data_IF_413604966632
#
_entry.id   IF_413604966632
#
_cell.length_a   1.000
_cell.length_b   1.000
_cell.length_c   1.000
_cell.angle_alpha   90.00
_cell.angle_beta   90.00
_cell.angle_gamma   90.00
#
_symmetry.space_group_name_H-M   'P 1'
#
loop_
_entity.id
_entity.type
_entity.pdbx_description
1 polymer ?
#
# COMPACT_ATOMS: atom_id res chain seq x y z
N UNK A 1 -7.91 5.32 -59.73
CA UNK A 1 -8.69 6.23 -58.96
C UNK A 1 -8.90 5.22 -58.02
N UNK A 2 -9.72 4.35 -57.91
CA UNK A 2 -10.04 3.45 -56.55
C UNK A 2 -9.49 3.16 -55.55
N UNK A 3 -7.95 2.72 -56.37
CA UNK A 3 -7.49 2.04 -55.52
C UNK A 3 -6.39 3.10 -54.37
N UNK A 4 -5.90 4.40 -55.22
CA UNK A 4 -5.13 6.08 -54.77
C UNK A 4 -5.90 6.00 -53.65
N UNK A 5 -7.43 6.28 -53.68
CA UNK A 5 -8.18 6.94 -52.76
C UNK A 5 -8.13 5.93 -51.27
N UNK A 6 -7.91 4.25 -51.25
CA UNK A 6 -7.94 3.23 -50.67
C UNK A 6 -6.36 4.11 -50.05
N UNK A 7 -5.22 3.70 -50.58
CA UNK A 7 -3.67 4.05 -50.20
C UNK A 7 -4.09 5.76 -49.17
N UNK A 8 -3.97 6.48 -49.68
CA UNK A 8 -4.22 7.74 -48.75
C UNK A 8 -5.67 7.38 -47.37
N UNK A 9 -6.85 6.69 -47.67
CA UNK A 9 -6.89 6.49 -46.31
C UNK A 9 -6.30 5.83 -45.48
N UNK A 10 -5.88 4.57 -46.06
CA UNK A 10 -5.07 4.04 -45.63
C UNK A 10 -3.67 4.64 -44.26
N UNK A 11 -2.65 5.71 -45.16
CA UNK A 11 -1.95 6.41 -44.37
C UNK A 11 -2.80 7.54 -43.35
N UNK A 12 -3.55 7.94 -44.05
CA UNK A 12 -4.09 8.98 -43.03
C UNK A 12 -4.61 7.79 -41.58
N UNK A 13 -5.31 6.70 -41.96
CA UNK A 13 -5.45 6.32 -40.38
C UNK A 13 -4.40 5.69 -39.72
N UNK A 14 -3.23 5.61 -40.47
CA UNK A 14 -1.88 4.93 -39.88
C UNK A 14 -1.04 6.32 -39.09
N UNK A 15 -1.49 7.63 -39.35
CA UNK A 15 -0.98 8.64 -38.92
C UNK A 15 -1.99 9.05 -38.25
N UNK A 16 -3.17 8.99 -37.93
CA UNK A 16 -4.11 9.36 -36.78
C UNK A 16 -3.59 8.17 -35.10
N UNK A 17 -3.13 6.87 -35.67
CA UNK A 17 -2.93 6.13 -34.38
C UNK A 17 -1.18 6.47 -33.81
N UNK A 18 -0.76 7.40 -34.34
CA UNK A 18 0.19 7.95 -33.76
C UNK A 18 0.77 8.84 -32.43
N UNK A 19 -0.67 9.44 -32.44
CA UNK A 19 -0.76 10.62 -31.74
C UNK A 19 -1.05 11.06 -30.26
N UNK A 20 -1.31 10.71 -29.41
CA UNK A 20 -1.97 10.56 -28.42
C UNK A 20 -1.25 10.10 -27.17
N UNK A 21 0.27 9.84 -27.12
CA UNK A 21 1.18 9.54 -25.70
C UNK A 21 1.34 10.38 -24.97
N UNK A 22 1.19 11.88 -25.30
CA UNK A 22 1.80 13.10 -24.13
C UNK A 22 0.19 13.34 -24.02
N UNK A 23 -0.50 12.70 -24.46
CA UNK A 23 -1.73 13.60 -23.88
C UNK A 23 -2.62 12.83 -22.52
N UNK A 24 -2.37 11.32 -22.30
CA UNK A 24 -1.81 10.39 -21.43
C UNK A 24 -1.38 10.84 -20.02
N UNK A 25 0.02 11.35 -20.40
CA UNK A 25 1.05 11.16 -19.45
C UNK A 25 0.65 12.68 -18.49
N UNK A 26 -0.96 12.46 -18.07
CA UNK A 26 -1.54 13.73 -16.42
C UNK A 26 -0.91 13.23 -15.46
N UNK A 27 0.28 14.16 -14.78
CA UNK A 27 0.25 14.07 -13.70
C UNK A 27 -0.47 15.11 -13.10
N UNK A 28 -1.13 14.29 -11.78
CA UNK A 28 -1.96 15.18 -11.30
C UNK A 28 -0.68 15.82 -10.41
N UNK A 29 -1.57 17.16 -10.14
CA UNK A 29 -0.93 18.49 -9.39
C UNK A 29 -0.27 18.28 -8.02
N UNK A 30 -1.14 17.29 -7.42
CA UNK A 30 -0.95 16.87 -6.12
C UNK A 30 0.02 15.47 -5.68
N UNK A 31 0.77 14.92 -6.90
CA UNK A 31 1.13 13.63 -6.87
C UNK A 31 2.80 14.33 -7.12
N UNK A 32 3.92 13.47 -6.58
CA UNK A 32 5.67 13.74 -6.83
C UNK A 32 5.48 12.66 -7.29
N UNK A 33 6.19 12.27 -8.36
CA UNK A 33 6.31 10.88 -9.48
C UNK A 33 7.78 10.62 -8.59
N UNK A 34 7.55 9.66 -8.42
CA UNK A 34 8.91 8.51 -7.84
C UNK A 34 10.22 9.17 -7.96
N UNK A 35 10.44 9.35 -9.55
CA UNK A 35 11.86 9.41 -10.22
C UNK A 35 12.22 10.69 -9.29
N UNK A 36 11.53 11.87 -9.43
CA UNK A 36 11.61 13.02 -8.98
C UNK A 36 12.05 13.04 -7.62
N UNK A 37 10.63 12.07 -6.78
CA UNK A 37 11.13 11.75 -5.11
C UNK A 37 12.60 11.49 -4.65
N UNK A 38 12.83 10.20 -5.02
CA UNK A 38 13.99 9.56 -5.16
C UNK A 38 15.35 10.36 -5.98
N UNK A 39 14.78 11.34 -6.64
CA UNK A 39 15.96 12.23 -7.20
C UNK A 39 17.19 13.00 -5.47
N UNK A 40 16.62 12.68 -4.74
CA UNK A 40 17.35 13.11 -3.69
C UNK A 40 17.48 12.64 -2.51
N UNK A 41 18.78 13.02 -1.51
CA UNK A 41 18.65 12.20 -0.24
C UNK A 41 17.14 12.32 0.48
N UNK A 42 16.75 13.70 0.49
CA UNK A 42 16.11 13.89 1.19
C UNK A 42 14.65 13.67 0.63
N UNK A 43 14.42 12.67 -0.58
CA UNK A 43 13.34 12.47 -1.04
C UNK A 43 13.18 10.75 0.12
N UNK A 44 14.23 9.96 -0.16
CA UNK A 44 14.62 9.28 0.79
C UNK A 44 14.26 9.01 2.08
N UNK A 45 14.89 10.21 2.82
CA UNK A 45 14.77 10.44 4.07
C UNK A 45 13.21 10.32 4.64
N UNK A 46 12.62 11.17 3.94
CA UNK A 46 11.44 11.22 3.79
C UNK A 46 10.51 9.86 4.00
N UNK A 47 10.87 9.00 2.87
CA UNK A 47 10.17 7.93 2.55
C UNK A 47 10.65 6.76 4.29
N UNK A 48 11.98 7.30 4.61
CA UNK A 48 12.44 6.30 5.61
C UNK A 48 11.69 6.85 7.12
N UNK A 49 11.55 8.26 6.87
CA UNK A 49 10.44 8.88 8.24
C UNK A 49 9.00 8.00 8.11
N UNK A 50 8.51 8.46 7.05
CA UNK A 50 7.00 7.97 6.78
C UNK A 50 6.97 6.13 7.03
N UNK A 51 7.82 5.38 7.22
CA UNK A 51 7.57 4.08 7.46
C UNK A 51 7.82 3.87 8.57
N UNK A 52 9.03 4.14 9.03
CA UNK A 52 8.67 4.87 10.85
C UNK A 52 7.30 5.26 11.35
N UNK A 53 6.97 6.25 10.93
CA UNK A 53 5.47 6.69 11.47
C UNK A 53 4.31 5.89 11.18
N UNK A 54 4.56 4.86 10.04
CA UNK A 54 3.60 3.86 9.87
C UNK A 54 3.77 2.80 10.89
N UNK A 55 4.87 2.24 10.91
CA UNK A 55 4.95 1.22 11.82
C UNK A 55 5.17 1.66 13.08
N UNK A 56 4.40 3.19 13.44
CA UNK A 56 4.58 3.33 14.69
C UNK A 56 3.28 3.44 15.16
N UNK A 57 2.08 2.95 14.17
CA UNK A 57 0.41 3.39 14.37
C UNK A 57 0.01 2.22 15.00
N UNK A 58 -1.02 2.44 15.63
CA UNK A 58 -1.88 0.91 16.33
C UNK A 58 -2.45 -0.23 15.78
N UNK A 59 -2.10 0.31 14.50
CA UNK A 59 -2.12 -1.45 13.84
C UNK A 59 -0.92 -2.05 13.98
N UNK A 60 0.68 -1.33 13.91
CA UNK A 60 1.52 -2.22 14.14
C UNK A 60 2.08 -2.09 15.49
N UNK A 61 3.50 -1.82 15.88
CA UNK A 61 4.26 -0.97 17.30
C UNK A 61 3.26 -0.06 17.68
N UNK A 62 2.52 0.74 17.39
CA UNK A 62 1.41 1.72 18.33
C UNK A 62 0.76 0.72 19.32
N UNK A 63 0.47 -0.64 18.66
CA UNK A 63 -0.64 -1.09 19.53
C UNK A 63 -0.33 -2.86 19.67
N UNK A 64 -0.21 -3.12 18.79
CA UNK A 64 -0.90 -4.59 18.28
C UNK A 64 0.42 -5.38 18.96
N UNK A 65 1.33 -5.26 17.97
CA UNK A 65 2.44 -5.65 18.00
C UNK A 65 3.21 -5.54 19.43
N UNK A 66 2.75 -4.44 20.36
CA UNK A 66 3.89 -3.97 21.39
C UNK A 66 2.54 -5.03 22.97
N UNK A 67 1.48 -4.24 23.10
CA UNK A 67 0.57 -4.62 24.39
C UNK A 67 -0.21 -5.11 23.78
N UNK A 68 -1.01 -5.34 22.98
CA UNK A 68 -2.73 -5.86 22.69
C UNK A 68 -2.53 -6.96 21.97
N UNK A 69 -2.24 -7.48 20.74
CA UNK A 69 -2.56 -8.82 20.02
C UNK A 69 -1.09 -9.29 20.96
N UNK A 70 -0.28 -9.32 20.60
CA UNK A 70 0.71 -9.99 21.02
C UNK A 70 0.87 -10.73 22.62
N UNK A 71 -0.01 -9.45 23.52
CA UNK A 71 -0.17 -9.75 24.88
C UNK A 71 -1.31 -10.71 24.90
N UNK A 72 -2.12 -10.41 24.28
CA UNK A 72 -3.56 -11.27 24.18
C UNK A 72 -2.82 -12.86 23.43
N UNK A 73 -2.88 -12.75 22.53
CA UNK A 73 -1.77 -14.70 22.25
C UNK A 73 -0.73 -14.83 23.18
N UNK A 74 0.09 -13.95 23.81
CA UNK A 74 0.95 -14.37 24.90
C UNK A 74 0.54 -14.23 26.27
N UNK A 75 -1.11 -14.73 26.00
CA UNK A 75 -1.82 -14.96 27.57
C UNK A 75 -1.53 -14.47 28.69
N UNK A 76 -0.71 -12.93 28.83
CA UNK A 76 -0.50 -11.86 29.40
C UNK A 76 -1.65 -11.50 30.54
N UNK A 77 -2.74 -11.36 29.63
CA UNK A 77 -4.24 -11.27 30.54
C UNK A 77 -5.29 -12.36 30.04
N UNK A 78 -6.10 -12.33 31.14
CA UNK A 78 -7.04 -13.40 31.17
C UNK A 78 -8.46 -12.46 30.33
N UNK A 79 -8.41 -13.12 29.33
CA UNK A 79 -9.32 -12.05 29.02
C UNK A 79 -10.93 -12.64 28.67
N UNK A 80 -12.00 -12.10 29.88
CA UNK A 80 -13.55 -12.68 30.38
C UNK A 80 -14.25 -12.32 28.79
N UNK A 81 -15.37 -13.13 28.67
CA UNK A 81 -15.80 -13.52 27.81
C UNK A 81 -17.15 -12.42 27.87
N UNK A 82 -17.19 -11.31 28.53
CA UNK A 82 -17.06 -9.85 28.32
C UNK A 82 -16.68 -8.50 28.31
N UNK A 83 -15.69 -9.04 27.83
CA UNK A 83 -14.74 -8.15 27.39
C UNK A 83 -15.15 -7.96 26.04
N UNK A 84 -14.19 -6.89 25.14
CA UNK A 84 -14.03 -6.41 23.79
C UNK A 84 -13.96 -8.09 23.43
N UNK A 85 -15.18 -8.33 22.14
CA UNK A 85 -15.08 -9.74 21.40
C UNK A 85 -13.68 -10.21 20.88
N UNK A 86 -12.69 -9.10 20.31
CA UNK A 86 -11.57 -9.72 19.56
C UNK A 86 -10.67 -10.15 20.83
N UNK A 87 -10.46 -9.12 21.77
CA UNK A 87 -9.45 -9.79 22.91
C UNK A 87 -10.08 -11.12 23.28
N UNK A 88 -11.22 -11.64 23.95
CA UNK A 88 -11.72 -12.82 24.01
C UNK A 88 -11.47 -14.11 22.99
N UNK A 89 -11.67 -13.38 21.85
CA UNK A 89 -11.27 -14.33 21.14
C UNK A 89 -9.82 -14.89 20.63
N UNK A 90 -9.08 -13.57 20.70
CA UNK A 90 -7.63 -13.97 20.76
C UNK A 90 -6.97 -14.25 21.99
N UNK A 91 -7.22 -14.11 23.00
CA UNK A 91 -6.67 -15.19 24.31
C UNK A 91 -6.90 -16.85 23.76
N UNK A 92 -8.29 -17.26 23.11
CA UNK A 92 -8.40 -18.38 22.54
C UNK A 92 -8.11 -18.82 21.21
N UNK A 93 -7.03 -18.31 21.07
CA UNK A 93 -6.60 -18.22 19.33
C UNK A 93 -7.47 -18.87 18.46
N UNK A 94 -9.27 -18.26 18.91
CA UNK A 94 -9.83 -18.43 17.99
C UNK A 94 -10.13 -17.01 16.54
N UNK A 95 -9.72 -17.77 15.94
CA UNK A 95 -8.89 -16.65 14.42
C UNK A 95 -10.53 -16.59 13.27
N UNK A 96 -11.15 -17.30 13.46
CA UNK A 96 -12.79 -17.93 12.64
C UNK A 96 -13.75 -16.81 12.60
N UNK A 97 -13.24 -15.54 14.21
CA UNK A 97 -14.23 -14.89 14.04
C UNK A 97 -14.11 -13.52 13.23
N UNK A 98 -15.26 -12.94 12.44
CA UNK A 98 -14.85 -11.28 12.47
C UNK A 98 -13.65 -10.36 12.63
N UNK A 99 -13.41 -10.11 14.13
CA UNK A 99 -13.02 -9.74 15.16
C UNK A 99 -11.75 -9.88 15.00
N UNK A 100 -11.44 -11.33 15.29
CA UNK A 100 -10.14 -11.49 15.34
C UNK A 100 -9.33 -11.59 14.28
N UNK A 101 -10.08 -11.71 13.20
CA UNK A 101 -9.71 -11.86 11.32
C UNK A 101 -8.95 -10.30 11.24
N UNK A 102 -9.89 -9.09 11.14
CA UNK A 102 -9.81 -7.76 11.79
C UNK A 102 -8.44 -7.09 12.20
N UNK A 103 -8.18 -7.73 12.96
CA UNK A 103 -6.76 -7.50 14.20
C UNK A 103 -5.42 -7.87 13.09
N UNK A 104 -5.83 -9.51 12.54
CA UNK A 104 -4.74 -9.81 12.38
C UNK A 104 -4.38 -9.48 11.01
N UNK A 105 -5.77 -8.96 10.46
CA UNK A 105 -5.27 -8.78 8.70
C UNK A 105 -4.58 -7.33 8.94
N UNK A 106 -5.29 -6.56 9.50
CA UNK A 106 -4.85 -5.06 9.98
C UNK A 106 -3.06 -5.10 10.12
N UNK A 107 -2.86 -5.81 11.09
CA UNK A 107 -1.14 -5.57 11.27
C UNK A 107 -0.40 -6.66 10.21
N UNK A 108 -1.19 -7.55 8.96
CA UNK A 108 -0.66 -8.18 7.48
C UNK A 108 -0.64 -7.18 6.68
N UNK A 109 -1.37 -6.10 6.83
CA UNK A 109 -1.88 -4.74 5.71
C UNK A 109 -0.68 -4.04 5.63
N UNK A 110 -1.02 -3.39 7.18
CA UNK A 110 0.34 -2.43 7.51
C UNK A 110 1.33 -2.92 7.04
N UNK A 111 1.99 -4.09 7.75
CA UNK A 111 3.31 -4.68 7.36
C UNK A 111 3.49 -4.14 6.50
N UNK A 112 2.53 -4.65 5.42
CA UNK A 112 2.81 -5.14 4.07
C UNK A 112 3.05 -3.93 3.25
N UNK A 113 2.21 -2.88 3.60
CA UNK A 113 2.22 -1.62 2.86
C UNK A 113 3.89 -0.81 3.25
N UNK A 114 4.09 -0.98 5.04
CA UNK A 114 5.72 -0.62 4.73
C UNK A 114 6.75 -0.96 4.57
N UNK A 115 6.56 -2.55 3.57
CA UNK A 115 7.46 -3.32 3.10
C UNK A 115 7.45 -2.72 1.93
N UNK A 116 6.27 -2.43 1.14
CA UNK A 116 5.84 -1.86 -0.47
C UNK A 116 7.01 -0.60 -0.46
N UNK A 117 6.26 -0.01 0.14
CA UNK A 117 7.56 1.94 0.37
C UNK A 117 8.87 1.49 0.63
N UNK A 118 9.63 0.31 1.30
CA UNK A 118 11.13 0.26 1.84
C UNK A 118 11.53 -0.50 0.19
N UNK A 119 10.30 -1.21 -0.34
CA UNK A 119 10.96 -1.70 -1.63
C UNK A 119 11.35 -0.69 -3.06
N UNK A 120 10.17 0.15 -2.69
CA UNK A 120 10.02 1.77 -3.96
C UNK A 120 11.28 2.10 -3.40
N UNK A 121 11.87 2.51 -2.23
CA UNK A 121 12.57 3.27 -1.74
C UNK A 121 13.92 2.65 -2.55
N UNK A 122 14.55 1.24 -2.11
CA UNK A 122 15.29 0.34 -2.20
C UNK A 122 15.46 0.18 -4.28
N UNK A 123 14.29 0.16 -4.94
CA UNK A 123 14.26 -0.33 -6.62
C UNK A 123 14.98 1.58 -7.33
N UNK A 124 15.28 2.16 -6.44
CA UNK A 124 15.61 3.76 -6.88
C UNK A 124 17.12 4.21 -6.37
N UNK A 125 17.65 2.75 -5.57
CA UNK A 125 19.10 3.21 -5.33
C UNK A 125 19.66 2.31 -6.10
#
# INVERSE_FOLDING_TARGET
MKNSIKYLLLSAAALAAVSCESWLDVTPPSEIRAEDHYSSAEGFQQTLIGCYLAMGETDLYGENLTWHMVEMLGRQYDARKNTAADDYDLDRYNYKTTKSTEVIEKVWEKSYSVIANVNEALDHI
#
